data_IF_871065067313
#
_entry.id   IF_871065067313
#
_cell.length_a   1.000
_cell.length_b   1.000
_cell.length_c   1.000
_cell.angle_alpha   90.00
_cell.angle_beta   90.00
_cell.angle_gamma   90.00
#
_symmetry.space_group_name_H-M   'P 1'
#
loop_
_entity.id
_entity.type
_entity.pdbx_description
1 polymer ?
#
# COMPACT_ATOMS: atom_id res chain seq x y z
N UNK A 1 10.41 -3.76 -16.45
CA UNK A 1 9.75 -2.31 -15.95
C UNK A 1 8.62 -2.03 -15.28
N UNK A 2 8.09 -3.14 -15.11
CA UNK A 2 6.89 -3.25 -13.91
C UNK A 2 7.63 -2.06 -12.53
N UNK A 3 8.96 -2.95 -11.94
CA UNK A 3 9.44 -2.31 -10.39
C UNK A 3 9.71 -0.67 -10.57
N UNK A 4 9.79 -0.41 -11.11
CA UNK A 4 9.92 1.32 -11.06
C UNK A 4 9.04 1.85 -11.18
N UNK A 5 7.93 1.48 -11.76
CA UNK A 5 6.85 2.41 -12.09
C UNK A 5 5.88 2.13 -10.41
N UNK A 6 6.13 0.83 -10.07
CA UNK A 6 5.25 0.53 -8.94
C UNK A 6 6.08 1.45 -7.56
N UNK A 7 7.47 1.55 -7.58
CA UNK A 7 8.29 2.13 -6.83
C UNK A 7 7.91 3.68 -6.54
N UNK A 8 7.95 4.46 -7.88
CA UNK A 8 7.47 6.05 -7.78
C UNK A 8 6.74 6.34 -7.69
N UNK A 9 5.58 5.13 -7.76
CA UNK A 9 3.85 5.61 -7.48
C UNK A 9 3.58 5.37 -5.74
N UNK A 10 5.18 4.52 -4.99
CA UNK A 10 4.41 4.58 -3.48
C UNK A 10 5.44 5.98 -2.89
N UNK A 11 6.63 6.03 -3.66
CA UNK A 11 7.41 7.38 -2.97
C UNK A 11 6.15 8.55 -3.21
N UNK A 12 5.53 8.65 -4.30
CA UNK A 12 4.15 9.74 -4.24
C UNK A 12 3.04 9.81 -3.58
N UNK A 13 2.56 8.22 -3.20
CA UNK A 13 1.61 8.04 -2.61
C UNK A 13 1.67 8.48 -0.72
N UNK A 14 3.33 7.83 -0.45
CA UNK A 14 3.30 8.23 0.69
C UNK A 14 3.71 10.04 0.66
N UNK A 15 4.01 10.61 -0.23
CA UNK A 15 4.52 11.77 0.18
C UNK A 15 3.04 12.59 0.30
N UNK A 16 1.86 12.33 -0.63
CA UNK A 16 0.65 12.97 -0.74
C UNK A 16 -0.18 12.31 0.66
N UNK A 17 0.15 11.39 1.33
CA UNK A 17 -0.37 11.05 2.86
C UNK A 17 0.36 11.89 3.67
N UNK A 18 1.59 12.48 3.73
CA UNK A 18 2.09 12.82 4.69
C UNK A 18 1.75 14.44 4.62
N UNK A 19 1.58 14.95 3.02
CA UNK A 19 1.29 16.52 2.67
C UNK A 19 -0.27 16.66 3.21
N UNK A 20 -1.15 15.62 3.47
CA UNK A 20 -2.61 15.48 3.92
C UNK A 20 -2.41 15.84 5.37
N UNK A 21 -1.68 15.25 6.19
CA UNK A 21 -1.82 15.19 7.58
C UNK A 21 -2.02 13.78 7.87
N UNK A 22 -2.04 12.62 6.97
CA UNK A 22 -2.41 11.49 7.65
C UNK A 22 -1.10 11.11 8.40
N UNK A 23 -1.92 10.83 9.81
CA UNK A 23 -1.20 10.16 10.77
C UNK A 23 -0.73 8.29 10.29
N UNK A 24 -0.14 8.15 9.17
CA UNK A 24 0.21 6.97 8.92
C UNK A 24 1.47 6.13 9.61
N UNK A 25 2.12 5.50 10.59
CA UNK A 25 2.84 4.71 10.88
C UNK A 25 3.89 4.34 9.55
N UNK A 26 2.62 2.86 9.20
CA UNK A 26 3.52 2.19 7.89
C UNK A 26 2.66 1.69 7.22
N UNK A 27 2.63 1.45 6.21
CA UNK A 27 1.96 0.35 5.28
C UNK A 27 2.45 -0.40 4.20
N UNK A 28 1.77 -1.36 3.89
CA UNK A 28 2.30 -2.36 3.02
C UNK A 28 1.20 -2.89 2.22
N UNK A 29 1.70 -2.99 0.65
CA UNK A 29 0.76 -3.51 -0.47
C UNK A 29 1.31 -4.70 -0.58
N UNK A 30 0.77 -6.09 -0.58
CA UNK A 30 0.47 -7.07 -1.11
C UNK A 30 -0.56 -7.53 -2.32
N UNK A 31 0.62 -7.63 -3.47
CA UNK A 31 -1.10 -8.49 -4.46
C UNK A 31 -0.55 -9.61 -4.37
N UNK A 32 -2.20 -10.55 -4.07
CA UNK A 32 -1.99 -11.93 -3.72
C UNK A 32 -2.50 -12.51 -4.94
N UNK A 33 -3.24 -11.75 -5.89
CA UNK A 33 -3.82 -12.12 -7.09
C UNK A 33 -3.86 -11.09 -7.70
N UNK A 34 -4.08 -11.06 -9.29
CA UNK A 34 -4.38 -10.25 -10.47
C UNK A 34 -4.77 -9.17 -10.63
N UNK A 35 -5.82 -9.52 -9.80
CA UNK A 35 -7.52 -8.75 -9.47
C UNK A 35 -7.48 -8.14 -7.73
N UNK A 36 -6.30 -8.56 -6.95
CA UNK A 36 -6.25 -8.40 -5.93
C UNK A 36 -5.12 -7.95 -5.22
N UNK A 37 -5.19 -6.78 -4.48
CA UNK A 37 -4.43 -5.94 -3.54
C UNK A 37 -5.07 -6.09 -2.04
N UNK A 38 -3.67 -6.37 -1.37
CA UNK A 38 -4.39 -6.37 0.29
C UNK A 38 -3.42 -5.26 0.85
N UNK A 39 -3.74 -4.14 1.34
CA UNK A 39 -3.08 -2.99 1.80
C UNK A 39 -3.26 -3.25 3.24
N UNK A 40 -2.02 -3.99 3.79
CA UNK A 40 -1.62 -3.60 5.37
C UNK A 40 -1.52 -2.61 5.96
N UNK A 41 -2.34 -1.52 6.88
CA UNK A 41 -2.11 -0.32 7.66
C UNK A 41 -1.49 -0.90 9.05
N UNK A 42 -0.23 -0.37 9.20
CA UNK A 42 0.39 0.09 10.43
C UNK A 42 0.31 1.19 11.42
N UNK A 43 -0.92 1.34 12.45
CA UNK A 43 -1.21 2.83 12.83
C UNK A 43 -1.27 2.06 14.40
N UNK A 44 -0.98 3.36 15.36
CA UNK A 44 -1.13 3.40 16.77
C UNK A 44 -2.86 3.81 17.08
N UNK A 45 -3.28 4.03 16.09
CA UNK A 45 -5.21 4.50 16.43
C UNK A 45 -6.17 4.13 15.08
N UNK A 46 -7.38 4.31 15.27
CA UNK A 46 -8.26 3.97 14.48
C UNK A 46 -8.27 5.31 13.04
N UNK A 47 -7.69 4.58 11.89
CA UNK A 47 -7.75 4.79 10.30
C UNK A 47 -9.03 5.74 9.92
N UNK A 48 -8.95 6.82 9.32
CA UNK A 48 -10.55 7.24 8.90
C UNK A 48 -10.39 6.68 7.25
N UNK A 49 -12.12 6.88 7.25
CA UNK A 49 -12.02 6.35 5.98
C UNK A 49 -11.73 7.02 5.17
N UNK A 50 -11.88 8.09 4.88
CA UNK A 50 -10.94 8.75 3.97
C UNK A 50 -9.47 8.67 3.68
N UNK A 51 -8.76 8.11 4.22
CA UNK A 51 -7.34 7.60 3.84
C UNK A 51 -7.66 6.27 3.46
N UNK A 52 -8.48 5.55 3.69
CA UNK A 52 -8.67 4.10 2.44
C UNK A 52 -9.76 4.41 1.54
N UNK A 53 -10.29 5.25 1.34
CA UNK A 53 -10.71 5.72 0.36
C UNK A 53 -9.80 6.59 -0.82
N UNK A 54 -9.13 7.10 -0.36
CA UNK A 54 -7.76 7.74 -0.79
C UNK A 54 -6.77 6.67 -1.38
N UNK A 55 -6.05 5.83 -0.79
CA UNK A 55 -5.03 5.10 -0.95
C UNK A 55 -6.00 3.84 -2.15
N UNK A 56 -6.92 3.61 -1.84
CA UNK A 56 -8.01 2.75 -3.05
C UNK A 56 -8.26 3.76 -4.17
N UNK A 57 -8.66 4.58 -4.27
CA UNK A 57 -8.39 5.57 -5.23
C UNK A 57 -7.18 5.52 -6.24
N UNK A 58 -5.90 5.83 -5.55
CA UNK A 58 -4.76 6.25 -6.04
C UNK A 58 -4.14 5.09 -6.50
N UNK A 59 -4.26 3.52 -6.13
CA UNK A 59 -4.32 2.24 -6.29
C UNK A 59 -4.91 1.70 -7.62
N UNK A 60 -6.22 2.43 -8.07
CA UNK A 60 -6.93 2.15 -9.20
C UNK A 60 -6.95 2.80 -10.09
N UNK A 61 -6.21 4.00 -9.76
CA UNK A 61 -5.61 4.82 -10.94
C UNK A 61 -4.42 4.41 -11.31
N UNK A 62 -3.08 3.97 -10.28
CA UNK A 62 -2.28 3.59 -11.20
C UNK A 62 -1.45 2.78 -11.29
N UNK A 63 -2.96 1.45 -10.92
CA UNK A 63 -2.18 -0.20 -11.28
C UNK A 63 -3.39 -0.41 -11.81
N UNK A 64 -4.61 -0.56 -11.45
CA UNK A 64 -5.33 -1.17 -12.38
C UNK A 64 -7.03 -0.90 -11.47
N UNK A 65 -7.77 0.05 -12.55
CA UNK A 65 -9.42 0.20 -11.96
C UNK A 65 -10.09 -1.46 -11.82
N UNK A 66 -9.73 -2.06 -12.33
CA UNK A 66 -10.63 -3.57 -11.66
C UNK A 66 -10.32 -3.99 -10.50
N UNK A 67 -9.22 -3.22 -9.96
CA UNK A 67 -8.02 -4.41 -8.67
C UNK A 67 -9.17 -4.13 -7.70
N UNK A 68 -9.40 -5.36 -6.67
CA UNK A 68 -10.03 -5.24 -5.37
C UNK A 68 -9.21 -4.79 -4.79
N UNK A 69 -9.11 -3.85 -4.19
CA UNK A 69 -8.20 -3.13 -2.53
C UNK A 69 -9.12 -3.90 -1.43
N UNK A 70 -8.46 -4.38 -0.82
CA UNK A 70 -9.00 -5.04 0.68
C UNK A 70 -8.08 -4.15 1.78
N UNK A 71 -8.48 -3.79 2.87
CA UNK A 71 -7.61 -2.96 3.50
C UNK A 71 -7.60 -3.81 5.20
N UNK A 72 -5.96 -3.70 5.58
CA UNK A 72 -5.85 -4.80 6.67
C UNK A 72 -4.87 -4.01 7.52
N UNK A 73 -5.86 -3.90 9.25
CA UNK A 73 -4.99 -3.25 10.04
C UNK A 73 -4.14 -4.26 10.62
N UNK A 74 -2.72 -3.96 10.67
CA UNK A 74 -1.71 -4.78 11.57
C UNK A 74 -1.26 -4.08 12.58
N UNK A 75 -0.29 -5.22 13.62
CA UNK A 75 0.42 -4.37 14.63
C UNK A 75 1.71 -4.17 14.34
N UNK A 76 2.34 -5.07 13.20
CA UNK A 76 3.56 -4.84 13.21
C UNK A 76 3.32 -5.46 11.44
N UNK A 77 4.36 -4.55 10.56
CA UNK A 77 4.73 -5.02 9.09
C UNK A 77 5.99 -5.56 9.27
N UNK A 78 6.44 -6.81 8.89
CA UNK A 78 7.43 -6.95 8.78
C UNK A 78 8.48 -6.68 8.13
N UNK A 79 9.76 -6.08 7.92
CA UNK A 79 10.55 -5.80 7.22
C UNK A 79 10.83 -7.26 6.35
N UNK A 80 11.54 -6.99 5.05
CA UNK A 80 12.46 -8.45 4.41
C UNK A 80 13.52 -8.40 5.24
N UNK A 81 14.10 -9.65 5.46
CA UNK A 81 15.60 -10.51 6.09
C UNK A 81 16.71 -9.73 5.51
N UNK A 82 16.29 -8.65 4.19
CA UNK A 82 17.32 -7.75 4.01
C UNK A 82 17.64 -6.34 5.20
N UNK A 83 16.54 -6.17 5.72
CA UNK A 83 16.77 -4.41 6.01
C UNK A 83 15.59 -3.62 5.55
N UNK A 84 15.60 -3.76 4.20
CA UNK A 84 14.80 -3.19 3.11
C UNK A 84 12.92 -3.33 3.63
N UNK A 85 12.80 -2.26 3.36
CA UNK A 85 10.92 -2.19 3.85
C UNK A 85 10.79 -2.19 2.46
N UNK A 86 10.36 -3.00 1.83
CA UNK A 86 9.22 -3.18 0.45
C UNK A 86 7.48 -2.80 1.03
N UNK A 87 7.13 -1.87 0.25
CA UNK A 87 6.10 -1.29 0.89
C UNK A 87 5.23 -2.29 -0.61
N UNK A 88 5.54 -2.97 -1.82
CA UNK A 88 5.18 -3.65 -2.03
C UNK A 88 5.58 -5.18 -2.31
N UNK A 89 4.89 -6.05 -2.32
CA UNK A 89 5.34 -7.39 -2.30
C UNK A 89 4.14 -8.06 -3.33
N UNK A 90 4.91 -8.32 -4.52
CA UNK A 90 4.11 -9.50 -5.74
C UNK A 90 4.45 -10.96 -5.26
N UNK A 91 3.28 -11.76 -4.35
CA UNK A 91 3.14 -13.07 -4.03
C UNK A 91 2.29 -13.77 -5.42
N UNK A 92 1.97 -13.56 -6.28
CA UNK A 92 1.64 -14.24 -7.53
C UNK A 92 2.65 -14.98 -7.93
N UNK A 93 2.47 -15.91 -7.86
CA UNK A 93 3.62 -17.20 -8.06
C UNK A 93 3.35 -17.23 -9.18
N UNK A 94 4.42 -16.70 -10.92
CA UNK A 94 4.17 -17.30 -12.17
C UNK A 94 4.41 -18.55 -11.99
#
# INVERSE_FOLDING_TARGET
SGKKVHSEFFSYLNRELITRGYVLKEFKIVQKKRDELIIYLLKDENIDKKVKQFISSMVKKHIDPSVTVKFEQVEKIDAEASGKKRYFVNEISG
#
